data_IF_711106805406
#
_entry.id   IF_711106805406
#
_cell.length_a   1.000
_cell.length_b   1.000
_cell.length_c   1.000
_cell.angle_alpha   90.00
_cell.angle_beta   90.00
_cell.angle_gamma   90.00
#
_symmetry.space_group_name_H-M   'P 1'
#
loop_
_entity.id
_entity.type
_entity.pdbx_description
1 polymer ?
#
# COMPACT_ATOMS: atom_id res chain seq x y z
N UNK A 1 -17.20 -6.97 -6.18
CA UNK A 1 -17.01 -8.29 -4.95
C UNK A 1 -15.90 -7.73 -3.75
N UNK A 2 -16.56 -7.10 -2.73
CA UNK A 2 -15.99 -6.95 -1.38
C UNK A 2 -14.63 -7.80 -1.10
N UNK A 3 -14.64 -9.22 -1.30
CA UNK A 3 -13.96 -9.92 -1.33
C UNK A 3 -13.44 -10.59 -2.66
N UNK A 4 -12.14 -9.96 -2.68
CA UNK A 4 -10.90 -10.44 -3.96
C UNK A 4 -9.61 -10.15 -3.11
N UNK A 5 -8.79 -10.54 -3.86
CA UNK A 5 -7.22 -11.09 -3.65
C UNK A 5 -7.27 -9.52 -3.81
N UNK A 6 -6.67 -8.94 -4.59
CA UNK A 6 -6.77 -7.58 -4.29
C UNK A 6 -7.32 -6.74 -3.31
N UNK A 7 -8.61 -6.36 -2.53
CA UNK A 7 -8.78 -6.30 -1.46
C UNK A 7 -8.30 -6.85 -0.43
N UNK A 8 -7.69 -7.87 -0.37
CA UNK A 8 -6.93 -8.38 0.34
C UNK A 8 -5.54 -8.10 0.75
N UNK A 9 -4.74 -7.73 -0.77
CA UNK A 9 -3.38 -7.48 -0.83
C UNK A 9 -3.15 -6.40 -0.33
N UNK A 10 -4.43 -5.06 -0.61
CA UNK A 10 -4.13 -3.68 -0.88
C UNK A 10 -4.74 -3.49 0.29
N UNK A 11 -5.57 -4.52 1.50
CA UNK A 11 -5.41 -4.30 3.00
C UNK A 11 -3.86 -4.84 3.73
N UNK A 12 -3.53 -5.85 3.26
CA UNK A 12 -2.42 -6.12 3.52
C UNK A 12 -0.92 -4.69 3.55
N UNK A 13 -1.05 -4.11 2.36
CA UNK A 13 -0.06 -3.53 2.23
C UNK A 13 -0.15 -2.25 2.90
N UNK A 14 -1.82 -1.76 3.07
CA UNK A 14 -1.60 -0.29 3.76
C UNK A 14 -1.48 -0.76 5.22
N UNK A 15 -1.88 -1.79 5.86
CA UNK A 15 -1.62 -2.16 7.49
C UNK A 15 0.10 -1.96 7.75
N UNK A 16 0.99 -2.59 6.25
CA UNK A 16 2.39 -2.56 6.87
C UNK A 16 2.73 -1.26 6.24
N UNK A 17 2.45 -0.46 5.53
CA UNK A 17 2.67 0.67 5.69
C UNK A 17 2.69 1.78 6.63
N UNK A 18 1.42 1.57 7.22
CA UNK A 18 1.04 2.13 8.94
C UNK A 18 1.77 1.61 9.74
N UNK A 19 2.38 0.19 9.77
CA UNK A 19 3.37 -0.16 11.12
C UNK A 19 4.55 0.86 10.78
N UNK A 20 4.91 1.80 9.60
CA UNK A 20 6.71 2.10 8.99
C UNK A 20 6.64 3.85 9.23
N UNK A 21 7.68 4.12 9.54
CA UNK A 21 7.91 5.76 9.75
C UNK A 21 7.17 6.38 8.61
N UNK A 22 6.53 7.34 9.32
CA UNK A 22 5.97 8.45 7.96
C UNK A 22 6.68 9.00 7.02
N UNK A 23 7.99 8.86 7.52
CA UNK A 23 9.26 10.14 7.34
C UNK A 23 10.37 9.21 6.03
N UNK A 24 10.01 7.94 5.97
CA UNK A 24 10.75 7.28 5.01
C UNK A 24 9.65 6.24 4.48
N UNK A 25 10.02 6.48 3.22
CA UNK A 25 9.19 5.42 1.32
C UNK A 25 9.39 4.29 1.98
N UNK A 26 8.50 3.12 2.06
CA UNK A 26 8.53 2.14 2.01
C UNK A 26 8.53 0.87 0.72
N UNK A 27 10.17 0.06 0.38
CA UNK A 27 9.83 -0.22 -1.15
C UNK A 27 9.09 -1.22 -1.13
N UNK A 28 8.10 -1.21 -2.71
CA UNK A 28 7.16 -2.40 -2.61
C UNK A 28 7.88 -3.56 -2.31
N UNK A 29 9.38 -4.06 -2.63
CA UNK A 29 10.14 -5.34 -2.32
C UNK A 29 10.05 -5.89 -1.23
N UNK A 30 10.40 -4.77 -0.06
CA UNK A 30 10.38 -5.04 1.01
C UNK A 30 9.30 -5.35 1.72
N UNK A 31 7.83 -4.65 1.20
CA UNK A 31 6.46 -4.81 1.54
C UNK A 31 6.12 -6.57 1.32
N UNK A 32 6.71 -6.87 -0.41
CA UNK A 32 6.68 -8.03 -0.51
C UNK A 32 7.11 -9.31 0.25
N UNK A 33 8.59 -8.96 0.26
CA UNK A 33 9.15 -10.38 1.17
C UNK A 33 9.07 -9.67 2.26
N UNK A 34 8.40 -9.06 3.16
CA UNK A 34 7.85 -9.12 4.44
C UNK A 34 6.40 -9.77 4.39
N UNK A 35 5.64 -9.79 3.78
CA UNK A 35 4.19 -10.17 3.72
C UNK A 35 3.97 -11.66 3.19
N UNK A 36 4.88 -11.81 2.35
CA UNK A 36 4.71 -13.26 1.46
C UNK A 36 4.60 -13.35 0.19
N UNK A 37 4.22 -11.64 -0.26
CA UNK A 37 3.48 -11.62 -1.74
C UNK A 37 4.09 -11.38 -2.89
N UNK A 38 3.44 -11.64 -4.19
CA UNK A 38 4.42 -11.49 -5.72
C UNK A 38 4.22 -9.92 -5.90
N UNK A 39 5.24 -9.60 -6.00
CA UNK A 39 5.89 -8.34 -6.32
C UNK A 39 5.25 -7.33 -7.50
N UNK A 40 4.92 -8.00 -8.39
CA UNK A 40 3.97 -7.96 -9.99
C UNK A 40 2.74 -7.46 -9.32
N UNK A 41 2.23 -8.34 -8.42
CA UNK A 41 0.83 -8.08 -7.57
C UNK A 41 0.73 -6.80 -7.20
N UNK A 42 1.41 -6.78 -6.46
CA UNK A 42 1.85 -5.67 -5.54
C UNK A 42 2.02 -4.02 -6.00
N UNK A 43 2.81 -4.05 -7.26
CA UNK A 43 2.40 -3.15 -8.05
C UNK A 43 1.10 -2.62 -8.89
N UNK A 44 -0.13 -3.84 -8.85
CA UNK A 44 -1.19 -3.40 -9.32
C UNK A 44 -1.53 -2.86 -8.36
N UNK A 45 -1.72 -3.57 -7.42
CA UNK A 45 -2.66 -3.06 -6.33
C UNK A 45 -2.52 -1.25 -5.85
N UNK A 46 -1.07 -1.10 -5.49
CA UNK A 46 -0.35 -0.15 -4.94
C UNK A 46 -0.67 1.03 -6.12
N UNK A 47 -1.03 1.14 -7.61
CA UNK A 47 -1.32 1.98 -8.12
C UNK A 47 -2.80 2.35 -8.30
N UNK A 48 -3.55 1.36 -7.66
CA UNK A 48 -4.55 1.76 -7.94
C UNK A 48 -4.67 2.37 -6.56
N UNK A 49 -3.81 2.05 -5.72
CA UNK A 49 -4.39 2.95 -3.91
C UNK A 49 -3.99 4.27 -4.63
N UNK A 50 -2.65 4.28 -5.06
CA UNK A 50 -2.14 6.09 -5.61
C UNK A 50 -3.33 6.75 -6.19
N UNK A 51 -4.25 6.05 -7.40
CA UNK A 51 -4.74 6.52 -7.75
C UNK A 51 -6.28 7.23 -7.01
N UNK A 52 -6.01 6.18 -6.05
CA UNK A 52 -7.64 6.64 -5.17
C UNK A 52 -7.23 7.40 -3.91
N UNK A 53 -5.81 7.97 -3.58
CA UNK A 53 -5.12 9.36 -2.81
C UNK A 53 -4.91 8.53 -1.88
N UNK A 54 -5.00 7.21 -1.37
CA UNK A 54 -4.47 6.64 -0.22
C UNK A 54 -3.02 6.14 0.48
N UNK A 55 -2.26 6.26 -0.65
CA UNK A 55 -0.74 5.92 -0.54
C UNK A 55 -0.29 7.02 -1.56
N UNK A 56 1.01 7.96 -0.96
CA UNK A 56 1.88 9.11 -1.94
C UNK A 56 3.11 7.66 -2.13
N UNK A 57 4.02 8.42 -3.40
CA UNK A 57 5.09 7.83 -3.71
C UNK A 57 6.18 8.49 -3.87
N UNK A 58 7.59 8.09 -3.74
CA UNK A 58 8.66 8.83 -3.93
C UNK A 58 9.16 8.37 -4.97
N UNK A 59 9.58 8.63 -6.21
CA UNK A 59 10.94 8.39 -7.14
C UNK A 59 12.31 8.35 -6.92
N UNK A 60 13.07 7.56 -7.49
CA UNK A 60 14.74 7.25 -6.88
C UNK A 60 15.11 6.11 -6.63
N UNK A 61 16.33 5.79 -6.53
CA UNK A 61 16.61 4.83 -6.02
C UNK A 61 16.53 4.32 -4.83
N UNK A 62 15.96 5.02 -4.08
CA UNK A 62 15.50 5.05 -2.49
C UNK A 62 13.99 5.03 -2.53
N UNK A 63 13.13 5.14 -3.55
CA UNK A 63 11.86 5.63 -3.38
C UNK A 63 10.99 4.07 -3.17
N UNK A 64 9.26 4.50 -3.03
CA UNK A 64 8.72 3.39 -2.18
C UNK A 64 7.35 4.45 -2.23
N UNK A 65 6.65 4.09 -1.38
CA UNK A 65 5.65 4.56 -0.74
C UNK A 65 5.42 4.40 0.37
N UNK A 66 4.11 5.53 1.24
CA UNK A 66 3.71 6.04 2.40
C UNK A 66 2.26 5.78 2.31
N UNK A 67 1.53 6.20 3.55
CA UNK A 67 0.60 6.44 3.93
C UNK A 67 0.10 7.77 3.26
N UNK A 68 -1.09 8.26 2.75
CA UNK A 68 -1.24 9.97 1.95
C UNK A 68 -1.75 10.47 3.26
N UNK A 69 -2.12 9.92 4.57
CA UNK A 69 -2.66 10.62 5.95
C UNK A 69 -2.25 9.36 6.74
N UNK A 70 -2.34 9.77 7.89
CA UNK A 70 -2.40 8.66 9.44
C UNK A 70 -3.17 7.74 9.25
N UNK A 71 -2.94 6.34 9.63
CA UNK A 71 -3.43 5.38 9.11
C UNK A 71 -4.74 5.40 10.09
N UNK A 72 -5.02 6.19 10.91
CA UNK A 72 -6.27 6.72 11.32
C UNK A 72 -7.26 7.02 11.08
N UNK A 73 -7.31 7.84 9.94
CA UNK A 73 -7.86 8.66 9.38
C UNK A 73 -8.31 7.94 7.68
N UNK A 74 -7.91 6.89 7.80
CA UNK A 74 -7.75 5.51 6.57
C UNK A 74 -9.07 4.63 7.15
N UNK A 75 -10.09 4.36 6.05
CA UNK A 75 -11.18 3.44 6.37
C UNK A 75 -10.89 2.01 5.53
N UNK A 76 -11.06 1.35 6.03
CA UNK A 76 -10.69 -0.38 5.06
C UNK A 76 -11.46 -0.04 4.13
N UNK A 77 -12.78 0.13 4.25
CA UNK A 77 -13.59 0.21 2.72
C UNK A 77 -13.08 0.95 1.32
N UNK A 78 -12.47 2.24 2.21
CA UNK A 78 -11.77 3.02 1.22
C UNK A 78 -10.39 1.93 0.32
N UNK A 79 -10.03 1.38 1.05
CA UNK A 79 -9.06 0.59 0.55
C UNK A 79 -9.48 -0.53 -0.28
N UNK A 80 -10.90 -1.09 0.13
CA UNK A 80 -11.28 -1.99 -0.77
C UNK A 80 -11.92 -1.48 -1.98
N UNK A 81 -12.40 -0.13 -1.96
CA UNK A 81 -13.25 0.27 -3.09
C UNK A 81 -12.29 1.00 -3.99
N UNK A 82 -10.85 1.08 -3.88
CA UNK A 82 -10.01 1.54 -4.50
C UNK A 82 -9.74 0.47 -5.92
#
# INVERSE_FOLDING_TARGET
MIFSSKAEYGVRLMVELGRQSPEQPTSLKAIADAEGLPLAYLEQVVARLRKAGLVMSARGAHGGYWLSRPAEEIAMVDVVQA
#
